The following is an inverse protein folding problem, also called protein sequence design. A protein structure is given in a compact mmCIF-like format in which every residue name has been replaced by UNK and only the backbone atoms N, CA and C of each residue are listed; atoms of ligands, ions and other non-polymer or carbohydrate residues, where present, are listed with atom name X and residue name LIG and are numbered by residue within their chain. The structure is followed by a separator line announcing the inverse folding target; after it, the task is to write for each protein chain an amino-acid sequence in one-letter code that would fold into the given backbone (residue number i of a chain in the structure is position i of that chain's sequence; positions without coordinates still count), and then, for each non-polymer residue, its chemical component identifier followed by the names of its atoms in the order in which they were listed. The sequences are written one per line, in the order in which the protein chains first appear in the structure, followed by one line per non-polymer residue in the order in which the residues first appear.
data_IF_064808707053
#
_entry.id   IF_064808707053
#
_cell.length_a   1.000
_cell.length_b   1.000
_cell.length_c   1.000
_cell.angle_alpha   90.00
_cell.angle_beta   90.00
_cell.angle_gamma   90.00
#
_symmetry.space_group_name_H-M   'P 1'
#
loop_
_entity.id
_entity.type
_entity.pdbx_description
1 polymer ?
#
# COMPACT_ATOMS: atom_id res chain seq x y z
N UNK A 1 -13.13 -19.90 15.82
CA UNK A 1 -13.36 -18.15 16.01
C UNK A 1 -12.32 -17.15 15.72
N UNK A 2 -12.92 -16.26 14.89
CA UNK A 2 -12.45 -14.98 14.83
C UNK A 2 -11.83 -14.78 12.96
N UNK A 3 -12.44 -15.54 12.44
CA UNK A 3 -12.00 -15.88 10.94
C UNK A 3 -13.02 -15.40 9.58
N UNK A 4 -14.11 -15.14 10.22
CA UNK A 4 -15.11 -14.61 9.25
C UNK A 4 -15.50 -12.84 10.36
N UNK A 5 -16.38 -12.12 9.64
CA UNK A 5 -17.19 -10.84 9.90
C UNK A 5 -18.37 -10.96 9.23
N UNK A 6 -19.62 -10.08 9.83
CA UNK A 6 -20.55 -10.17 8.77
C UNK A 6 -20.40 -8.30 8.55
N UNK A 7 -20.03 -8.04 6.97
CA UNK A 7 -20.10 -6.62 6.63
C UNK A 7 -21.35 -6.25 6.06
N UNK A 8 -21.10 -5.11 5.78
CA UNK A 8 -22.05 -4.32 5.01
C UNK A 8 -21.72 -4.53 3.43
N UNK A 9 -22.54 -4.81 1.97
CA UNK A 9 -22.08 -5.42 1.04
C UNK A 9 -22.19 -3.96 -0.23
N UNK A 10 -20.79 -3.03 -0.04
CA UNK A 10 -21.22 -1.95 -0.90
C UNK A 10 -20.54 -2.81 -2.30
N UNK A 11 -21.13 -1.93 -3.18
CA UNK A 11 -20.35 -1.44 -4.63
C UNK A 11 -19.32 -1.01 -4.98
N UNK A 12 -18.44 -2.05 -4.93
CA UNK A 12 -16.60 -2.03 -4.81
C UNK A 12 -16.60 -1.25 -6.46
N UNK A 13 -15.52 0.19 -6.24
CA UNK A 13 -15.09 0.32 -7.71
C UNK A 13 -13.74 -0.35 -7.83
N UNK A 14 -13.59 -0.33 -9.03
CA UNK A 14 -12.52 -1.27 -10.11
C UNK A 14 -11.32 -0.85 -10.28
N UNK A 15 -10.91 -0.07 -8.71
CA UNK A 15 -9.71 0.41 -8.39
C UNK A 15 -9.22 0.05 -7.47
N UNK A 16 -7.96 0.18 -7.18
CA UNK A 16 -7.29 0.64 -6.33
C UNK A 16 -6.59 1.57 -5.76
N UNK A 17 -7.08 2.44 -4.91
CA UNK A 17 -6.18 3.75 -4.44
C UNK A 17 -5.34 3.78 -3.17
N UNK A 18 -3.69 4.12 -4.32
CA UNK A 18 -2.81 3.95 -3.94
C UNK A 18 -2.46 5.47 -3.52
N UNK A 19 -1.91 5.49 -2.32
CA UNK A 19 -1.20 6.96 -1.39
C UNK A 19 0.55 6.71 -1.34
N UNK A 20 1.52 7.57 -1.82
CA UNK A 20 2.80 7.16 -1.19
C UNK A 20 3.29 8.78 -0.70
N UNK A 21 3.43 8.39 0.36
CA UNK A 21 4.26 9.78 1.15
C UNK A 21 6.09 9.35 0.85
N UNK A 22 6.19 7.96 0.40
CA UNK A 22 7.57 7.79 0.25
C UNK A 22 7.86 6.68 -0.94
N UNK A 23 8.95 6.86 -1.38
CA UNK A 23 9.29 5.89 -2.97
C UNK A 23 9.45 4.74 -2.37
N UNK A 24 8.89 3.66 -2.75
CA UNK A 24 8.96 2.53 -2.04
C UNK A 24 8.44 1.34 -3.36
N UNK A 25 8.82 -0.09 -3.44
CA UNK A 25 8.73 -0.97 -4.10
C UNK A 25 8.02 -0.83 -6.03
N UNK A 26 6.70 -1.26 -5.73
CA UNK A 26 6.71 -0.84 -7.63
C UNK A 26 6.73 0.44 -7.57
N UNK A 27 6.43 1.90 -7.23
CA UNK A 27 6.65 3.36 -7.25
C UNK A 27 7.96 3.40 -7.77
N UNK A 28 9.08 2.78 -6.49
CA UNK A 28 10.33 2.85 -7.05
C UNK A 28 10.82 2.46 -8.25
N UNK A 29 10.47 1.09 -8.80
CA UNK A 29 10.33 0.44 -9.58
C UNK A 29 10.32 1.80 -11.18
N UNK A 30 9.37 1.71 -10.87
CA UNK A 30 8.64 2.66 -11.85
C UNK A 30 9.43 4.23 -12.43
N UNK A 31 9.50 4.90 -11.11
CA UNK A 31 10.54 5.38 -10.85
C UNK A 31 11.81 5.63 -11.60
N UNK A 32 13.25 4.58 -11.14
CA UNK A 32 13.79 4.34 -11.73
C UNK A 32 14.20 4.12 -13.03
N UNK A 33 12.99 3.72 -13.84
CA UNK A 33 12.73 3.33 -15.51
C UNK A 33 12.44 4.47 -16.04
N UNK A 34 11.12 5.48 -15.27
CA UNK A 34 10.78 6.27 -15.80
C UNK A 34 10.79 8.03 -15.87
N UNK A 35 10.93 8.18 -14.59
CA UNK A 35 11.45 9.77 -13.33
C UNK A 35 10.25 9.69 -13.28
N UNK A 36 9.00 8.87 -13.18
CA UNK A 36 7.71 9.42 -12.64
C UNK A 36 6.99 8.28 -12.03
N UNK A 37 6.08 8.08 -11.40
CA UNK A 37 4.73 7.45 -10.99
C UNK A 37 3.48 7.83 -11.53
N UNK A 38 2.98 6.58 -11.80
CA UNK A 38 1.79 7.03 -12.51
C UNK A 38 1.46 7.99 -13.79
N UNK A 39 2.89 8.27 -13.89
CA UNK A 39 2.90 9.43 -14.92
C UNK A 39 3.28 11.10 -14.16
N UNK A 40 3.17 10.95 -12.85
CA UNK A 40 3.28 11.90 -12.21
C UNK A 40 4.73 12.31 -11.94
N UNK A 41 5.33 13.51 -12.33
CA UNK A 41 7.34 13.77 -12.40
C UNK A 41 7.36 13.94 -11.14
N UNK A 42 8.46 13.66 -10.99
CA UNK A 42 9.14 13.53 -9.18
C UNK A 42 10.34 14.09 -9.66
N UNK A 43 11.21 14.84 -8.24
CA UNK A 43 12.24 15.17 -8.71
C UNK A 43 13.38 14.38 -8.93
N UNK A 44 14.53 14.27 -9.19
CA UNK A 44 15.51 13.75 -10.06
C UNK A 44 16.73 13.56 -8.74
N UNK A 45 17.10 12.23 -8.49
CA UNK A 45 17.80 11.88 -7.60
C UNK A 45 17.21 11.14 -6.26
N UNK A 46 15.99 11.00 -6.43
CA UNK A 46 15.11 10.38 -5.28
C UNK A 46 15.91 8.75 -5.18
N UNK A 47 16.62 8.13 -4.38
CA UNK A 47 16.43 6.55 -3.96
C UNK A 47 15.54 5.93 -3.40
N UNK A 48 15.82 4.76 -2.76
CA UNK A 48 14.91 3.98 -2.51
C UNK A 48 14.72 4.40 -1.26
N UNK A 49 13.44 4.59 -0.78
CA UNK A 49 12.77 5.13 0.84
C UNK A 49 12.92 6.45 0.67
N UNK A 50 13.06 7.15 -0.12
CA UNK A 50 13.36 8.78 -0.24
C UNK A 50 11.72 9.17 0.21
N UNK A 51 11.87 10.57 0.91
CA UNK A 51 10.54 10.92 1.05
C UNK A 51 10.23 11.56 0.20
N UNK A 52 8.78 11.64 -0.06
CA UNK A 52 7.99 12.65 -1.35
C UNK A 52 7.69 14.19 -0.86
N UNK A 53 7.87 14.87 -1.64
CA UNK A 53 8.09 16.21 -1.36
C UNK A 53 6.65 16.72 -0.49
N UNK A 54 5.44 15.73 -1.42
CA UNK A 54 4.16 15.55 -1.06
C UNK A 54 3.68 14.24 -1.32
N UNK A 55 2.96 14.02 -0.43
CA UNK A 55 1.84 12.19 -0.88
C UNK A 55 1.32 12.60 -1.98
N UNK A 56 1.36 11.59 -2.41
CA UNK A 56 1.00 11.13 -4.24
C UNK A 56 -0.12 10.11 -4.14
N UNK A 57 -1.30 10.59 -5.43
CA UNK A 57 -2.08 9.49 -5.20
C UNK A 57 -1.77 8.39 -6.67
N UNK A 58 -1.53 7.28 -6.68
CA UNK A 58 -1.50 6.40 -7.36
C UNK A 58 -1.91 4.93 -7.93
N UNK A 59 -2.99 5.22 -8.43
CA UNK A 59 -4.18 4.77 -8.38
C UNK A 59 -3.74 2.95 -9.04
N UNK A 60 -4.40 2.08 -9.42
CA UNK A 60 -3.62 0.50 -9.46
C UNK A 60 -5.33 0.05 -10.00
N UNK A 61 -5.38 -0.30 -11.33
CA UNK A 61 -6.50 -1.26 -11.87
C UNK A 61 -6.64 -1.99 -10.78
N UNK A 62 -7.63 -3.08 -10.27
CA UNK A 62 -8.23 -4.45 -9.80
C UNK A 62 -7.99 -5.36 -10.58
N UNK A 63 -6.76 -6.00 -10.96
CA UNK A 63 -6.68 -7.07 -11.99
C UNK A 63 -7.80 -8.17 -11.81
N UNK A 64 -8.04 -9.53 -12.53
CA UNK A 64 -8.80 -10.34 -12.37
C UNK A 64 -7.69 -11.59 -11.88
N UNK A 65 -8.35 -12.63 -11.55
CA UNK A 65 -7.84 -13.61 -10.64
C UNK A 65 -6.89 -14.11 -11.90
N UNK A 66 -5.48 -14.06 -11.41
CA UNK A 66 -4.52 -14.41 -11.67
C UNK A 66 -3.61 -13.36 -13.22
N UNK A 67 -3.96 -12.52 -12.64
CA UNK A 67 -3.26 -11.40 -13.40
C UNK A 67 -2.52 -10.48 -12.41
N UNK A 68 -2.20 -9.61 -12.45
CA UNK A 68 -1.15 -8.79 -11.81
C UNK A 68 -1.78 -6.83 -11.94
N UNK A 69 -1.89 -6.41 -10.77
CA UNK A 69 -2.86 -5.13 -10.56
C UNK A 69 -1.35 -4.20 -10.75
N UNK A 70 -2.12 -3.39 -12.15
CA UNK A 70 -1.22 -2.26 -13.00
C UNK A 70 -1.52 -0.63 -12.49
N UNK A 71 -0.25 -0.18 -12.29
CA UNK A 71 -0.55 1.43 -12.30
C UNK A 71 -0.88 2.10 -13.16
N UNK A 72 -1.80 2.79 -12.99
CA UNK A 72 -2.54 3.27 -14.05
C UNK A 72 -2.45 5.07 -13.52
N UNK A 73 -2.37 6.13 -14.67
CA UNK A 73 -2.15 7.61 -14.33
C UNK A 73 -3.81 7.77 -14.09
N UNK A 74 -4.01 8.94 -13.20
CA UNK A 74 -5.20 9.77 -13.07
C UNK A 74 -6.33 9.72 -13.65
N UNK A 75 -5.44 10.39 -14.58
CA UNK A 75 -6.19 10.55 -16.24
C UNK A 75 -7.00 8.99 -16.93
N UNK A 76 -6.44 7.97 -17.04
CA UNK A 76 -6.63 6.35 -17.11
C UNK A 76 -8.25 6.06 -16.09
N UNK A 77 -7.69 6.39 -14.54
CA UNK A 77 -8.61 6.29 -13.34
C UNK A 77 -10.20 6.91 -13.84
N UNK A 78 -9.93 8.48 -14.36
CA UNK A 78 -11.12 9.60 -15.08
C UNK A 78 -11.69 8.63 -15.98
N UNK A 79 -11.17 7.87 -17.01
CA UNK A 79 -12.01 7.19 -18.07
C UNK A 79 -12.73 5.61 -17.53
N UNK A 80 -12.04 5.57 -16.69
CA UNK A 80 -12.44 3.98 -15.81
C UNK A 80 -14.17 4.42 -15.04
N UNK A 81 -14.20 5.36 -14.14
CA UNK A 81 -14.99 5.72 -12.90
C UNK A 81 -15.29 7.23 -13.67
N UNK A 82 -15.56 7.99 -14.55
CA UNK A 82 -15.74 9.46 -14.56
C UNK A 82 -14.96 10.30 -13.84
N UNK A 83 -15.30 12.06 -14.26
CA UNK A 83 -13.99 12.49 -14.00
C UNK A 83 -14.63 12.66 -11.45
N UNK A 84 -16.08 12.85 -11.69
CA UNK A 84 -16.80 13.04 -10.14
C UNK A 84 -16.14 12.20 -9.15
N UNK A 85 -15.98 10.78 -9.52
CA UNK A 85 -15.69 9.52 -8.75
C UNK A 85 -14.41 9.42 -8.69
N UNK A 86 -13.62 9.26 -9.68
CA UNK A 86 -12.25 9.35 -9.76
C UNK A 86 -11.83 10.83 -8.58
N UNK A 87 -12.15 11.93 -8.86
CA UNK A 87 -11.92 12.86 -7.84
C UNK A 87 -12.16 12.72 -6.58
N UNK A 88 -13.08 12.67 -6.19
CA UNK A 88 -13.36 11.82 -5.15
C UNK A 88 -12.77 11.09 -4.39
N UNK A 89 -12.73 9.77 -5.07
CA UNK A 89 -11.44 8.96 -4.84
C UNK A 89 -9.87 9.19 -4.38
N UNK A 90 -9.46 10.01 -5.08
CA UNK A 90 -8.32 10.81 -4.95
C UNK A 90 -8.35 11.51 -3.84
N UNK A 91 -9.44 12.64 -3.52
CA UNK A 91 -9.25 13.56 -2.54
C UNK A 91 -9.18 12.64 -1.13
N UNK A 92 -10.13 11.92 -1.45
CA UNK A 92 -10.67 10.97 0.14
C UNK A 92 -9.38 10.13 0.74
N UNK A 93 -8.65 9.56 -0.37
CA UNK A 93 -7.25 8.45 -0.10
C UNK A 93 -6.44 9.45 0.16
N UNK A 94 -5.96 10.57 0.11
CA UNK A 94 -4.58 11.52 0.32
C UNK A 94 -5.27 12.26 1.76
N UNK A 95 -6.74 12.03 2.01
CA UNK A 95 -6.77 12.96 3.42
C UNK A 95 -7.09 11.69 4.63
N UNK A 96 -7.42 10.77 3.93
CA UNK A 96 -7.17 9.58 4.80
C UNK A 96 -5.80 9.05 5.24
N UNK A 97 -4.95 9.04 4.30
CA UNK A 97 -3.39 8.96 4.30
C UNK A 97 -2.61 9.83 5.16
N UNK A 98 -2.87 11.59 5.05
CA UNK A 98 -1.97 13.01 5.28
C UNK A 98 -2.38 12.20 7.19
N UNK A 99 -4.03 12.29 7.24
CA UNK A 99 -4.25 12.46 8.76
C UNK A 99 -3.55 11.07 9.50
N UNK A 100 -3.83 9.82 8.91
CA UNK A 100 -2.79 8.42 9.45
C UNK A 100 -1.26 9.18 9.66
N UNK A 101 -0.70 9.50 8.84
CA UNK A 101 1.01 9.36 8.27
C UNK A 101 1.18 10.25 9.79
N UNK A 102 0.91 12.02 9.96
CA UNK A 102 0.73 12.68 11.02
C UNK A 102 0.77 11.61 12.49
N UNK A 103 -0.71 10.95 12.73
CA UNK A 103 -0.96 10.63 13.69
C UNK A 103 0.27 9.44 14.07
N UNK A 104 0.47 8.61 12.91
CA UNK A 104 1.70 7.63 13.26
C UNK A 104 3.05 8.14 13.64
N UNK A 105 3.36 9.49 13.09
CA UNK A 105 4.68 10.08 12.65
C UNK A 105 4.48 10.76 14.44
N UNK A 106 4.29 11.18 15.08
CA UNK A 106 3.49 11.09 16.27
C UNK A 106 4.27 9.95 17.51
N UNK A 107 4.00 8.89 16.98
CA UNK A 107 4.11 7.55 17.82
C UNK A 107 5.80 6.52 17.20
N UNK A 108 6.50 7.64 16.26
CA UNK A 108 7.66 7.04 15.84
C UNK A 108 7.06 5.92 14.48
N UNK A 109 5.85 5.83 14.15
CA UNK A 109 5.91 5.09 12.86
C UNK A 109 5.48 6.10 11.72
N UNK A 110 6.29 5.25 10.71
CA UNK A 110 6.41 6.13 9.46
C UNK A 110 5.34 5.24 8.86
N UNK A 111 4.18 5.67 8.03
CA UNK A 111 3.37 5.13 6.76
C UNK A 111 3.60 5.43 5.45
N UNK A 112 4.35 4.35 4.73
CA UNK A 112 5.23 5.00 3.56
C UNK A 112 4.38 5.10 2.37
N UNK A 113 3.62 3.75 2.14
CA UNK A 113 2.66 3.87 1.17
C UNK A 113 1.20 3.00 2.15
N UNK A 114 0.03 3.12 1.63
CA UNK A 114 -1.09 2.61 1.65
C UNK A 114 -1.43 2.10 0.79
N UNK A 115 -2.80 1.15 0.71
CA UNK A 115 -3.65 1.11 -0.30
C UNK A 115 -5.30 1.05 -0.01
N UNK A 116 -5.85 1.89 -0.29
CA UNK A 116 -7.43 1.88 0.31
C UNK A 116 -8.18 1.07 -0.51
N UNK A 117 -9.35 0.62 -0.97
CA UNK A 117 -10.50 0.32 -1.75
C UNK A 117 -11.74 1.39 -1.28
N UNK A 118 -12.74 1.46 -2.13
CA UNK A 118 -13.44 2.41 -1.67
C UNK A 118 -14.90 1.66 -2.75
N UNK A 119 -16.31 1.90 -1.86
CA UNK A 119 -17.16 1.43 -2.82
C UNK A 119 -18.33 2.37 -2.10
N UNK A 120 -19.37 2.26 -2.76
CA UNK A 120 -20.68 3.11 -2.85
C UNK A 120 -21.65 2.34 -2.03
N UNK A 121 -22.35 2.89 -0.91
CA UNK A 121 -23.86 2.34 -0.06
C UNK A 121 -24.20 3.16 -0.43
N UNK A 122 -25.19 3.28 -1.12
CA UNK A 122 -26.64 3.86 -1.87
C UNK A 122 -25.76 5.26 -2.49
N UNK A 123 -26.25 6.31 -2.26
CA UNK A 123 -25.06 7.77 -2.67
C UNK A 123 -23.51 8.12 -1.99
N UNK A 124 -23.16 7.16 -1.27
CA UNK A 124 -22.38 7.23 -0.23
C UNK A 124 -21.22 6.86 -0.77
N UNK A 125 -20.00 7.05 -0.82
CA UNK A 125 -19.00 6.58 -1.07
C UNK A 125 -18.23 6.01 0.38
N UNK A 126 -17.60 4.88 0.62
CA UNK A 126 -17.53 4.39 2.01
C UNK A 126 -15.67 3.76 1.49
N UNK A 127 -14.98 3.82 2.29
CA UNK A 127 -13.83 3.17 2.47
C UNK A 127 -14.29 1.78 3.19
N UNK A 128 -13.89 1.05 2.32
CA UNK A 128 -14.06 -0.31 2.69
C UNK A 128 -12.85 -1.03 2.34
N UNK A 129 -12.72 -3.28 2.83
CA UNK A 129 -11.68 -3.50 3.28
C UNK A 129 -11.03 -3.38 4.09
N UNK A 130 -9.72 -3.86 4.02
CA UNK A 130 -8.71 -3.58 5.09
C UNK A 130 -7.90 -2.18 5.18
N UNK A 131 -8.14 -1.39 6.43
CA UNK A 131 -7.47 0.05 6.46
C UNK A 131 -5.95 0.01 7.42
N UNK A 132 -5.62 0.92 6.04
CA UNK A 132 -4.04 0.82 7.74
C UNK A 132 -3.59 -0.21 8.34
N UNK A 133 -3.41 -1.57 7.55
CA UNK A 133 -3.34 -2.41 8.31
C UNK A 133 -1.64 -2.99 7.74
N UNK A 134 -1.23 -3.87 8.33
CA UNK A 134 0.08 -4.13 8.11
C UNK A 134 0.32 -4.98 6.28
N UNK A 135 -0.57 -5.50 6.19
CA UNK A 135 -1.36 -6.17 5.12
C UNK A 135 -1.29 -5.06 3.90
N UNK A 136 -2.24 -4.09 3.69
CA UNK A 136 -2.72 -3.04 3.12
C UNK A 136 -1.72 -1.87 2.72
N UNK A 137 -0.44 -1.53 4.18
CA UNK A 137 0.80 -0.46 4.24
C UNK A 137 1.89 -0.97 4.17
N UNK A 138 2.59 -0.41 4.06
CA UNK A 138 4.32 -0.41 4.42
C UNK A 138 4.19 0.48 6.06
N UNK A 139 4.62 -0.14 7.04
CA UNK A 139 4.92 0.72 8.58
C UNK A 139 6.12 0.49 8.62
N UNK A 140 7.05 1.26 8.65
CA UNK A 140 8.73 1.89 8.89
C UNK A 140 8.50 2.32 10.28
N UNK A 141 9.49 1.93 11.32
CA UNK A 141 10.01 2.63 12.21
C UNK A 141 10.69 3.57 12.16
N UNK A 142 10.52 5.07 12.63
CA UNK A 142 10.65 6.20 12.44
C UNK A 142 12.34 6.22 13.07
N UNK A 143 12.37 5.53 14.25
CA UNK A 143 14.74 5.59 15.04
C UNK A 143 15.20 5.05 13.98
N UNK A 144 14.88 4.35 13.24
CA UNK A 144 15.73 3.49 12.35
C UNK A 144 15.61 4.19 11.09
N UNK A 145 14.65 4.48 10.45
CA UNK A 145 14.75 4.57 8.99
C UNK A 145 15.78 5.70 8.41
N UNK A 146 16.32 5.21 7.56
CA UNK A 146 17.80 5.60 6.74
C UNK A 146 17.28 5.57 5.38
N UNK A 147 17.18 7.20 4.15
CA UNK A 147 17.03 7.16 2.99
C UNK A 147 18.05 6.14 2.81
N UNK A 148 17.49 5.41 1.10
CA UNK A 148 18.69 5.28 0.73
C UNK A 148 18.86 3.65 0.80
N UNK A 149 18.11 2.85 1.90
CA UNK A 149 18.47 1.94 2.35
C UNK A 149 17.49 1.20 2.20
N UNK A 150 16.76 -0.28 2.25
CA UNK A 150 15.70 -0.98 2.78
C UNK A 150 15.10 -0.63 4.29
N UNK A 151 14.07 -0.77 4.36
CA UNK A 151 13.55 -0.11 5.99
C UNK A 151 12.79 -1.74 6.64
N UNK A 152 13.01 -1.93 7.78
CA UNK A 152 12.86 -2.87 8.77
C UNK A 152 11.22 -2.30 8.52
N UNK A 153 10.12 -3.54 8.59
CA UNK A 153 9.06 -2.95 7.83
C UNK A 153 8.27 -4.47 9.11
N UNK A 154 7.25 -3.68 9.65
CA UNK A 154 6.27 -4.41 10.20
C UNK A 154 4.85 -5.13 9.21
N UNK A 155 5.12 -5.27 8.04
CA UNK A 155 4.12 -5.75 6.69
C UNK A 155 4.82 -7.29 7.01
N UNK A 156 4.18 -7.65 5.94
CA UNK A 156 4.66 -9.03 5.15
C UNK A 156 5.92 -9.39 4.46
N UNK A 157 6.46 -8.41 4.41
CA UNK A 157 7.88 -8.35 3.55
C UNK A 157 8.84 -8.84 3.95
N UNK A 158 9.14 -9.56 5.57
CA UNK A 158 9.76 -10.79 6.05
C UNK A 158 9.49 -11.95 5.16
N UNK A 159 8.09 -12.57 5.24
CA UNK A 159 7.79 -13.58 4.47
C UNK A 159 8.21 -13.73 2.99
N UNK A 160 7.67 -12.61 2.43
CA UNK A 160 7.99 -12.47 1.15
C UNK A 160 9.51 -12.46 0.97
N UNK A 161 10.28 -12.12 1.97
CA UNK A 161 11.85 -12.11 1.42
C UNK A 161 12.05 -13.93 1.42
N UNK A 162 11.79 -14.83 2.31
CA UNK A 162 11.64 -15.90 2.81
C UNK A 162 11.61 -16.14 1.82
N UNK A 163 9.78 -16.51 1.21
CA UNK A 163 9.91 -17.14 -0.12
C UNK A 163 10.61 -16.90 -1.10
N UNK A 164 10.71 -15.64 -1.49
CA UNK A 164 11.98 -15.16 -2.77
C UNK A 164 13.05 -16.05 -2.64
N UNK A 165 13.56 -16.16 -1.27
CA UNK A 165 14.81 -16.92 -1.07
C UNK A 165 14.76 -18.48 -1.36
N UNK A 166 13.10 -19.16 -1.19
CA UNK A 166 12.86 -20.51 -0.82
C UNK A 166 12.39 -21.18 -1.60
N UNK A 167 11.72 -20.28 -2.87
CA UNK A 167 10.41 -20.76 -3.71
C UNK A 167 10.55 -20.04 -5.00
N UNK A 168 10.26 -20.45 -5.99
CA UNK A 168 10.36 -20.27 -8.01
C UNK A 168 9.19 -19.85 -8.00
N UNK A 169 8.07 -19.70 -7.37
CA UNK A 169 7.53 -19.60 -7.56
C UNK A 169 6.15 -20.38 -8.39
N UNK A 170 6.97 -21.55 -8.60
CA UNK A 170 6.32 -22.58 -9.35
C UNK A 170 5.73 -23.23 -8.70
N UNK A 171 4.61 -24.19 -8.74
CA UNK A 171 3.78 -25.30 -8.08
C UNK A 171 2.84 -25.05 -6.88
N UNK A 172 3.20 -25.79 -5.74
CA UNK A 172 2.81 -25.27 -4.34
C UNK A 172 3.72 -24.41 -3.76
N UNK A 173 3.68 -23.64 -2.78
CA UNK A 173 4.56 -23.03 -1.88
C UNK A 173 4.98 -23.92 -0.85
N UNK A 174 5.97 -23.79 -0.50
CA UNK A 174 6.89 -24.28 0.59
C UNK A 174 6.16 -24.06 2.20
N UNK A 175 6.33 -25.14 2.79
CA UNK A 175 5.57 -24.94 4.10
C UNK A 175 6.45 -23.92 4.95
N UNK A 176 5.70 -22.98 5.20
CA UNK A 176 6.69 -21.44 6.22
C UNK A 176 7.34 -22.45 7.33
N UNK A 177 8.70 -22.05 7.88
CA UNK A 177 9.20 -22.83 8.98
C UNK A 177 8.71 -21.93 10.15
N UNK A 178 8.60 -22.66 11.38
CA UNK A 178 8.20 -22.30 12.59
C UNK A 178 8.33 -20.73 13.24
N UNK A 179 9.80 -20.84 12.74
CA UNK A 179 10.29 -19.50 13.59
C UNK A 179 10.01 -18.28 12.37
N UNK A 180 9.91 -18.18 11.08
CA UNK A 180 9.52 -17.56 10.32
C UNK A 180 8.11 -16.91 10.33
N UNK A 181 7.18 -18.08 11.17
CA UNK A 181 5.65 -17.84 11.58
C UNK A 181 5.92 -16.92 13.20
N UNK A 182 6.22 -17.37 13.94
CA UNK A 182 6.74 -17.01 14.79
C UNK A 182 7.19 -14.99 15.03
N UNK A 183 8.02 -14.91 14.01
CA UNK A 183 8.92 -14.07 13.88
C UNK A 183 8.07 -12.81 13.27
N UNK A 184 7.24 -13.27 12.15
CA UNK A 184 5.93 -12.81 11.68
C UNK A 184 4.89 -12.42 12.46
N UNK A 185 4.37 -13.22 12.86
CA UNK A 185 3.76 -12.83 14.49
C UNK A 185 4.37 -11.73 15.14
N UNK A 186 4.97 -11.66 15.74
CA UNK A 186 5.70 -11.14 16.46
C UNK A 186 5.78 -9.60 16.34
N UNK A 187 6.06 -9.09 14.59
CA UNK A 187 6.12 -8.00 13.59
C UNK A 187 4.54 -7.19 13.48
N UNK A 188 3.77 -8.28 13.79
CA UNK A 188 2.39 -7.85 13.46
C UNK A 188 1.90 -7.26 15.21
N UNK A 189 1.97 -8.21 16.10
CA UNK A 189 2.01 -7.42 17.21
C UNK A 189 2.78 -6.50 17.84
N UNK A 190 3.77 -6.25 17.25
CA UNK A 190 4.45 -4.97 17.46
C UNK A 190 4.17 -3.60 16.84
N UNK A 191 3.17 -3.91 15.34
CA UNK A 191 2.86 -3.01 15.07
C UNK A 191 1.44 -1.95 15.60
N UNK A 192 0.82 -3.16 16.38
CA UNK A 192 -0.73 -3.54 17.02
C UNK A 192 -0.40 -2.40 18.78
N UNK A 193 0.88 -2.50 19.20
CA UNK A 193 1.63 -1.64 20.24
C UNK A 193 2.05 -0.91 20.64
N UNK A 194 2.37 -0.28 18.87
CA UNK A 194 3.16 0.97 18.87
C UNK A 194 1.83 1.94 18.37
#
# INVERSE_FOLDING_TARGET
RGRFMLVKKADMFPAECIVRGYLAGSGLKEYNREGTVCGIGLPEGLVNSSKLPEPIFTPSTKAEIGDHDENISFDRLVEILGEEDATALRDLALKVYTTAADHAAARGVIIADTKFEFGRLGDTIILADEVLTPDSSRFWPGDTYEEGKDQPSFDKQFVRDWLTAHWDKTGNPPRLPQDIIDATSAKYIQAYET
#
